data_IF_701772648546
#
_entry.id   IF_701772648546
#
_cell.length_a   1.000
_cell.length_b   1.000
_cell.length_c   1.000
_cell.angle_alpha   90.00
_cell.angle_beta   90.00
_cell.angle_gamma   90.00
#
_symmetry.space_group_name_H-M   'P 1'
#
loop_
_entity.id
_entity.type
_entity.pdbx_description
1 polymer ?
#
# COMPACT_ATOMS: atom_id res chain seq x y z
N UNK A 1 -15.87 25.56 7.63
CA UNK A 1 -16.38 23.80 8.92
C UNK A 1 -16.22 22.33 8.12
N UNK A 2 -15.45 21.65 8.56
CA UNK A 2 -15.31 20.64 8.10
C UNK A 2 -15.89 19.45 8.15
N UNK A 3 -16.62 19.07 7.00
CA UNK A 3 -17.66 17.93 6.49
C UNK A 3 -17.05 16.83 6.32
N UNK A 4 -17.36 15.72 6.94
CA UNK A 4 -17.25 14.01 6.82
C UNK A 4 -18.77 13.58 6.02
N UNK A 5 -18.36 12.61 4.76
CA UNK A 5 -19.39 11.95 4.40
C UNK A 5 -18.75 10.53 3.71
N UNK A 6 -19.50 9.48 4.35
CA UNK A 6 -19.30 8.30 4.60
C UNK A 6 -20.31 7.17 3.85
N UNK A 7 -19.78 6.39 2.71
CA UNK A 7 -20.93 5.82 2.41
C UNK A 7 -20.58 4.08 2.52
N UNK A 8 -21.24 3.74 3.03
CA UNK A 8 -20.94 2.27 3.10
C UNK A 8 -21.33 1.46 1.50
N UNK A 9 -20.54 0.64 0.77
CA UNK A 9 -20.75 1.18 -0.67
C UNK A 9 -19.52 0.25 -1.67
N UNK A 10 -19.62 -0.54 -2.72
CA UNK A 10 -18.35 -0.87 -3.55
C UNK A 10 -17.81 0.52 -3.82
N UNK A 11 -16.73 0.39 -3.95
CA UNK A 11 -15.74 1.95 -4.33
C UNK A 11 -16.05 2.07 -5.70
N UNK A 12 -16.13 1.28 -6.53
CA UNK A 12 -16.26 1.24 -8.01
C UNK A 12 -17.37 1.71 -8.29
N UNK A 13 -18.62 1.48 -7.60
CA UNK A 13 -20.16 1.48 -8.15
C UNK A 13 -20.32 3.24 -7.28
N UNK A 14 -19.46 3.62 -6.00
CA UNK A 14 -19.52 4.83 -5.53
C UNK A 14 -18.87 6.11 -6.00
N UNK A 15 -18.24 5.50 -6.25
CA UNK A 15 -17.19 6.79 -7.53
C UNK A 15 -18.17 6.94 -8.82
N UNK A 16 -18.57 5.86 -9.23
CA UNK A 16 -19.19 6.27 -10.61
C UNK A 16 -20.54 7.40 -10.21
N UNK A 17 -21.15 7.50 -8.92
CA UNK A 17 -22.14 8.33 -9.02
C UNK A 17 -21.31 9.69 -8.32
N UNK A 18 -20.37 9.89 -8.05
CA UNK A 18 -19.90 11.08 -8.21
C UNK A 18 -19.35 12.11 -9.30
N UNK A 19 -19.68 13.14 -9.49
CA UNK A 19 -19.24 13.97 -10.49
C UNK A 19 -17.29 14.11 -10.67
N UNK A 20 -17.58 14.37 -12.65
CA UNK A 20 -16.05 14.03 -12.69
C UNK A 20 -15.37 15.34 -12.58
N UNK A 21 -14.54 15.59 -12.26
CA UNK A 21 -13.44 16.12 -12.14
C UNK A 21 -13.77 16.88 -10.17
N UNK A 22 -14.11 16.07 -9.85
CA UNK A 22 -14.58 16.84 -8.30
C UNK A 22 -13.98 16.57 -6.98
N UNK A 23 -12.95 15.86 -7.71
CA UNK A 23 -12.02 15.68 -6.66
C UNK A 23 -10.55 16.03 -6.29
N UNK A 24 -10.04 16.21 -5.52
CA UNK A 24 -8.78 17.45 -5.18
C UNK A 24 -7.64 15.99 -5.29
N UNK A 25 -7.99 15.40 -4.09
CA UNK A 25 -7.20 13.96 -3.69
C UNK A 25 -7.93 12.65 -3.91
N UNK A 26 -6.93 11.55 -3.90
CA UNK A 26 -7.43 10.55 -3.55
C UNK A 26 -6.17 9.76 -2.70
N UNK A 27 -6.24 9.46 -1.61
CA UNK A 27 -5.41 8.25 -0.68
C UNK A 27 -6.11 7.03 -1.04
N UNK A 28 -5.20 6.17 -1.09
CA UNK A 28 -6.02 4.69 -1.11
C UNK A 28 -4.88 3.21 -0.81
N UNK A 29 -5.22 2.73 0.04
CA UNK A 29 -4.56 1.11 -0.05
C UNK A 29 -5.53 0.30 -0.25
N UNK A 30 -5.90 0.04 -1.29
CA UNK A 30 -7.07 -1.24 -1.85
C UNK A 30 -6.38 -2.75 -1.39
N UNK A 31 -7.37 -3.74 -1.32
CA UNK A 31 -6.50 -4.98 -0.83
C UNK A 31 -5.61 -5.47 -1.83
N UNK A 32 -4.52 -5.90 -1.42
CA UNK A 32 -3.70 -6.35 -2.48
C UNK A 32 -2.83 -7.50 -2.65
N UNK A 33 -4.51 -8.08 -2.41
CA UNK A 33 -3.99 -9.65 -3.06
C UNK A 33 -2.99 -10.65 -2.52
N UNK A 34 -3.22 -10.77 -1.01
CA UNK A 34 -2.07 -11.50 -0.49
C UNK A 34 -2.74 -12.56 0.72
N UNK A 35 -3.81 -12.80 0.05
CA UNK A 35 -4.95 -13.88 0.81
C UNK A 35 -5.25 -13.84 1.98
N UNK A 36 -5.24 -12.21 2.11
CA UNK A 36 -6.32 -11.80 3.78
C UNK A 36 -7.62 -12.16 3.85
N UNK A 37 -8.00 -12.86 4.76
CA UNK A 37 -9.33 -13.27 5.48
C UNK A 37 -9.83 -11.81 5.35
N UNK A 38 -11.04 -11.61 4.31
CA UNK A 38 -11.94 -10.48 4.63
C UNK A 38 -13.00 -11.23 4.90
N UNK A 39 -14.01 -10.26 5.58
CA UNK A 39 -15.63 -11.13 5.84
C UNK A 39 -16.21 -11.59 4.43
N UNK A 40 -16.30 -10.64 3.48
CA UNK A 40 -16.97 -10.89 2.33
C UNK A 40 -16.56 -10.73 1.29
N UNK A 41 -15.01 -10.32 0.99
CA UNK A 41 -14.08 -10.12 0.14
C UNK A 41 -13.31 -11.11 0.18
N UNK A 42 -12.58 -11.64 -1.20
CA UNK A 42 -11.82 -12.93 -1.62
C UNK A 42 -10.79 -11.94 -1.79
N UNK A 43 -9.58 -11.92 -1.08
CA UNK A 43 -8.12 -11.22 -1.38
C UNK A 43 -7.04 -12.16 -2.27
N UNK A 44 -8.01 -13.58 -2.85
CA UNK A 44 -7.06 -14.44 -3.54
C UNK A 44 -8.14 -14.35 -5.26
N UNK A 45 -7.13 -13.73 -5.98
CA UNK A 45 -7.50 -13.55 -7.36
C UNK A 45 -6.63 -14.06 -8.39
N UNK A 46 -6.88 -14.36 -9.21
CA UNK A 46 -5.31 -15.02 -10.44
C UNK A 46 -5.25 -13.33 -10.80
N UNK A 47 -3.63 -13.32 -11.51
CA UNK A 47 -2.64 -12.14 -11.64
C UNK A 47 -3.69 -11.53 -12.74
N UNK A 48 -4.38 -11.76 -13.49
CA UNK A 48 -4.58 -10.90 -14.68
C UNK A 48 -6.37 -10.13 -14.15
N UNK A 49 -7.10 -11.00 -13.45
CA UNK A 49 -8.05 -10.73 -12.93
C UNK A 49 -8.15 -9.75 -11.65
N UNK A 50 -6.83 -9.88 -11.31
CA UNK A 50 -6.73 -8.83 -10.26
C UNK A 50 -5.89 -7.38 -10.31
N UNK A 51 -5.43 -7.49 -11.97
CA UNK A 51 -4.77 -6.01 -12.36
C UNK A 51 -5.51 -5.55 -13.46
N UNK A 52 -6.75 -6.45 -13.89
CA UNK A 52 -7.94 -5.98 -14.56
C UNK A 52 -8.83 -5.18 -13.67
N UNK A 53 -9.08 -5.40 -12.45
CA UNK A 53 -9.99 -4.94 -11.52
C UNK A 53 -9.04 -3.84 -10.95
N UNK A 54 -7.84 -4.04 -10.63
CA UNK A 54 -6.80 -2.61 -10.39
C UNK A 54 -7.48 -1.47 -11.71
N UNK A 55 -7.09 -1.74 -12.86
CA UNK A 55 -7.95 -0.86 -14.16
C UNK A 55 -9.29 -0.56 -14.05
N UNK A 56 -10.16 -1.34 -12.87
CA UNK A 56 -11.94 -0.57 -13.36
C UNK A 56 -11.56 0.64 -11.96
N UNK A 57 -11.31 0.31 -11.10
CA UNK A 57 -11.14 1.20 -9.91
C UNK A 57 -10.55 2.46 -10.18
N UNK A 58 -9.36 2.14 -10.96
CA UNK A 58 -8.18 3.69 -11.26
C UNK A 58 -9.07 4.62 -12.48
N UNK A 59 -9.85 3.60 -13.20
CA UNK A 59 -10.53 4.26 -14.03
C UNK A 59 -11.85 5.27 -13.54
N UNK A 60 -11.90 5.10 -12.63
CA UNK A 60 -13.01 5.57 -11.81
C UNK A 60 -12.57 7.00 -11.20
N UNK A 61 -11.14 6.57 -9.98
CA UNK A 61 -10.67 7.40 -10.25
C UNK A 61 -9.87 8.81 -10.73
N UNK A 62 -9.55 8.67 -12.21
CA UNK A 62 -9.33 9.25 -13.15
C UNK A 62 -10.56 10.09 -13.52
N UNK A 63 -11.54 10.08 -13.48
CA UNK A 63 -13.16 10.58 -13.65
C UNK A 63 -13.06 11.27 -12.57
N UNK A 64 -12.96 10.98 -11.62
CA UNK A 64 -13.43 12.32 -10.75
C UNK A 64 -12.08 12.80 -9.92
N UNK A 65 -11.08 12.87 -10.37
CA UNK A 65 -9.98 13.28 -10.22
C UNK A 65 -10.62 14.68 -11.07
N UNK A 66 -9.62 15.93 -10.32
CA UNK A 66 -9.63 17.05 -11.28
C UNK A 66 -8.05 17.09 -12.18
N UNK A 67 -8.20 17.55 -13.02
CA UNK A 67 -7.21 17.88 -14.09
C UNK A 67 -5.70 18.02 -13.08
N UNK A 68 -6.01 18.89 -12.36
CA UNK A 68 -4.69 19.05 -11.34
C UNK A 68 -4.47 18.37 -10.10
N UNK A 69 -5.54 17.41 -9.69
CA UNK A 69 -5.70 16.36 -8.57
C UNK A 69 -4.93 15.29 -8.37
N UNK A 70 -4.52 15.21 -7.39
CA UNK A 70 -3.31 13.96 -6.90
C UNK A 70 -3.84 12.64 -6.46
N UNK A 71 -3.04 11.74 -6.66
CA UNK A 71 -3.17 10.34 -6.66
C UNK A 71 -2.20 9.46 -5.69
N UNK A 72 -2.67 8.68 -4.45
CA UNK A 72 -1.51 8.41 -3.99
C UNK A 72 -2.16 6.99 -3.49
N UNK A 73 -1.43 6.10 -4.12
CA UNK A 73 -1.64 4.69 -3.75
C UNK A 73 -0.37 4.21 -3.05
N UNK A 74 -0.91 3.29 -1.34
CA UNK A 74 -0.15 2.79 -0.90
C UNK A 74 -0.63 1.13 -1.36
N UNK A 75 0.15 0.69 -1.46
CA UNK A 75 0.46 -1.08 -1.91
C UNK A 75 1.42 -2.07 -1.26
N UNK A 76 1.64 -2.83 -0.96
CA UNK A 76 2.13 -3.75 -0.59
C UNK A 76 2.67 -4.89 -1.23
N UNK A 77 4.11 -6.03 -1.22
CA UNK A 77 4.00 -7.06 -1.65
C UNK A 77 4.00 -8.44 -0.04
N UNK A 78 3.63 -8.89 -1.04
CA UNK A 78 4.47 -10.66 -0.19
C UNK A 78 5.93 -11.09 -0.84
N UNK A 79 7.09 -11.59 -0.11
CA UNK A 79 7.84 -11.82 -0.29
C UNK A 79 8.21 -12.70 -1.70
N UNK A 80 6.70 -13.94 -1.27
CA UNK A 80 6.94 -14.95 -2.49
C UNK A 80 6.33 -14.25 -4.08
N UNK A 81 5.90 -13.06 -3.81
CA UNK A 81 5.47 -11.78 -4.93
C UNK A 81 5.78 -10.13 -5.04
N UNK A 82 6.69 -10.28 -5.52
CA UNK A 82 7.24 -9.09 -4.92
C UNK A 82 7.34 -7.86 -6.09
N UNK A 83 7.03 -8.41 -7.46
CA UNK A 83 6.80 -7.35 -8.53
C UNK A 83 5.42 -7.17 -8.62
N UNK A 84 4.31 -7.84 -7.88
CA UNK A 84 3.22 -7.11 -7.57
C UNK A 84 2.55 -5.29 -7.83
N UNK A 85 3.58 -4.73 -7.21
CA UNK A 85 2.93 -3.34 -6.88
C UNK A 85 3.73 -2.54 -8.21
N UNK A 86 4.75 -3.30 -8.82
CA UNK A 86 5.29 -2.51 -10.28
C UNK A 86 4.19 -3.11 -11.12
N UNK A 87 3.94 -4.21 -10.84
CA UNK A 87 2.91 -4.22 -12.21
C UNK A 87 1.49 -3.99 -12.35
N UNK A 88 1.03 -3.46 -11.03
CA UNK A 88 0.07 -2.65 -10.66
C UNK A 88 0.25 -1.08 -11.21
N UNK A 89 1.63 -0.42 -11.06
CA UNK A 89 2.24 0.89 -11.87
C UNK A 89 1.77 0.81 -13.39
N UNK A 90 2.30 -0.15 -13.18
CA UNK A 90 2.74 -0.69 -14.90
C UNK A 90 0.97 -0.71 -15.79
N UNK A 91 0.29 -1.54 -14.99
CA UNK A 91 -1.00 -1.49 -14.94
C UNK A 91 -1.87 -0.16 -15.44
N UNK A 92 -1.74 1.05 -15.18
CA UNK A 92 -1.98 2.02 -14.53
C UNK A 92 -1.63 3.41 -15.07
N UNK A 93 -0.31 2.91 -15.95
CA UNK A 93 0.14 3.93 -16.25
C UNK A 93 -0.23 4.73 -17.49
N UNK A 94 -1.44 4.02 -18.56
CA UNK A 94 -2.24 5.25 -19.39
C UNK A 94 -3.42 5.91 -19.12
N UNK A 95 -3.35 5.79 -17.18
CA UNK A 95 -4.32 6.58 -16.68
C UNK A 95 -3.72 7.93 -16.06
N UNK A 96 -2.23 7.44 -15.17
CA UNK A 96 -1.45 8.18 -14.87
C UNK A 96 -0.57 8.33 -14.82
N UNK A 97 0.63 9.45 -14.88
CA UNK A 97 2.18 9.56 -14.59
C UNK A 97 2.15 9.59 -13.57
N UNK A 98 3.35 8.51 -13.06
CA UNK A 98 4.12 8.68 -11.70
C UNK A 98 4.69 9.96 -11.32
N UNK A 99 4.51 10.66 -10.49
CA UNK A 99 5.80 11.46 -9.60
C UNK A 99 6.69 10.76 -9.11
N UNK A 100 5.89 10.57 -7.56
CA UNK A 100 7.25 9.56 -7.21
C UNK A 100 7.03 8.58 -6.65
N UNK A 101 7.93 7.59 -5.87
CA UNK A 101 7.60 6.43 -5.28
C UNK A 101 8.36 6.84 -3.92
N UNK A 102 7.52 6.54 -2.96
CA UNK A 102 7.53 6.62 -1.65
C UNK A 102 7.41 5.55 -0.89
N UNK A 103 8.81 5.03 -0.38
CA UNK A 103 8.97 3.53 0.50
C UNK A 103 8.38 3.60 2.03
N UNK A 104 7.55 3.32 2.56
CA UNK A 104 6.80 2.86 3.90
C UNK A 104 8.07 1.66 4.69
N UNK A 105 9.38 2.37 5.49
CA UNK A 105 9.75 1.84 5.96
C UNK A 105 8.76 1.48 7.71
N UNK A 106 8.59 0.15 7.44
CA UNK A 106 7.71 0.14 8.99
C UNK A 106 8.65 -0.63 9.84
N UNK A 107 9.85 -0.77 9.94
CA UNK A 107 10.90 -1.02 11.24
C UNK A 107 12.31 -1.21 10.23
N UNK A 108 13.36 -0.83 11.54
CA UNK A 108 14.43 -1.12 11.47
C UNK A 108 15.02 -1.30 12.56
N UNK A 109 16.38 -2.21 11.75
CA UNK A 109 16.86 -2.64 13.17
C UNK A 109 18.17 -1.52 13.19
N UNK A 110 18.88 -1.14 14.60
CA UNK A 110 19.62 -0.42 14.39
C UNK A 110 20.71 -1.04 15.44
N UNK A 111 21.93 -0.86 14.97
CA UNK A 111 22.95 -1.99 15.95
C UNK A 111 23.45 -0.49 17.36
N UNK A 112 23.07 -1.04 18.49
CA UNK A 112 23.38 -0.01 19.72
C UNK A 112 24.75 -0.42 19.54
N UNK A 113 25.91 0.80 19.29
CA UNK A 113 27.21 0.83 19.69
C UNK A 113 27.49 1.23 20.85
N UNK A 114 26.35 1.71 21.99
CA UNK A 114 26.54 2.41 23.12
C UNK A 114 26.02 1.78 24.49
N UNK A 115 25.29 0.86 24.00
CA UNK A 115 24.99 0.38 25.50
C UNK A 115 26.04 -0.96 26.27
N UNK A 116 26.29 -0.68 27.48
CA UNK A 116 27.67 -1.37 27.99
C UNK A 116 26.76 -2.86 28.11
N UNK A 117 27.02 -3.96 27.36
CA UNK A 117 26.32 -4.64 27.05
C UNK A 117 27.52 -5.76 28.03
N UNK A 118 26.91 -6.76 28.95
CA UNK A 118 27.42 -7.66 29.32
C UNK A 118 28.56 -8.55 28.34
N UNK A 119 30.18 -8.91 29.18
CA UNK A 119 31.16 -8.96 28.06
C UNK A 119 30.52 -10.67 27.69
N UNK A 120 30.69 -11.07 27.06
CA UNK A 120 30.28 -12.74 26.22
C UNK A 120 31.57 -13.23 27.01
N UNK A 121 31.39 -14.92 27.52
CA UNK A 121 32.27 -15.68 28.19
C UNK A 121 33.76 -15.92 27.30
N UNK A 122 33.66 -15.51 26.39
CA UNK A 122 35.00 -15.32 25.47
C UNK A 122 35.67 -13.57 25.00
N UNK A 123 35.33 -12.63 25.39
CA UNK A 123 35.89 -11.54 25.17
C UNK A 123 35.43 -10.84 24.05
N UNK A 124 34.65 -11.07 23.25
CA UNK A 124 34.34 -10.24 22.47
C UNK A 124 33.05 -9.54 22.57
N UNK A 125 32.76 -8.20 21.85
CA UNK A 125 32.06 -7.50 22.59
C UNK A 125 30.25 -7.83 21.84
N UNK A 126 29.76 -8.29 23.00
CA UNK A 126 28.20 -8.23 21.88
C UNK A 126 27.80 -7.35 21.55
N UNK A 127 27.10 -7.71 20.10
CA UNK A 127 26.69 -6.83 19.17
C UNK A 127 24.73 -6.86 19.68
N UNK A 128 24.42 -5.79 20.31
CA UNK A 128 23.23 -5.86 20.42
C UNK A 128 22.15 -5.30 18.94
N UNK A 129 21.91 -5.72 18.48
CA UNK A 129 20.71 -4.95 17.62
C UNK A 129 19.25 -4.47 17.98
N UNK A 130 18.34 -3.69 18.32
CA UNK A 130 17.30 -3.29 18.97
C UNK A 130 16.94 -3.08 17.56
N UNK A 131 15.21 -3.69 17.04
CA UNK A 131 14.88 -3.21 16.19
C UNK A 131 13.35 -2.05 16.90
N UNK A 132 13.19 -1.16 16.19
CA UNK A 132 12.62 -0.03 16.22
C UNK A 132 10.99 -0.23 15.72
N UNK A 133 9.93 -0.04 15.43
CA UNK A 133 8.50 0.01 14.58
C UNK A 133 8.25 -1.16 14.85
N UNK A 134 7.21 -1.58 13.87
CA UNK A 134 6.24 -2.83 14.42
C UNK A 134 6.19 -3.25 12.66
N UNK A 135 6.59 -4.52 12.42
CA UNK A 135 6.49 -5.10 11.19
C UNK A 135 5.84 -6.59 11.49
N UNK A 136 4.42 -6.68 10.70
CA UNK A 136 3.95 -7.51 10.60
C UNK A 136 4.31 -8.51 9.45
N UNK A 137 5.37 -9.86 9.79
CA UNK A 137 5.47 -10.25 8.70
C UNK A 137 4.19 -10.99 7.91
N UNK A 138 4.16 -10.34 6.14
CA UNK A 138 3.15 -10.98 5.34
C UNK A 138 3.98 -12.16 5.46
N UNK A 139 3.33 -13.21 6.33
CA UNK A 139 3.02 -15.36 5.68
C UNK A 139 2.48 -15.06 4.29
N UNK A 140 3.34 -15.90 3.47
CA UNK A 140 3.16 -15.87 2.10
C UNK A 140 4.42 -16.76 1.91
#
# INVERSE_FOLDING_TARGET
MTQFDFHLQDCITGMARLPGESVDLVVTSPPYNLGIKYGMYSDRQDRQSYLHWCRKWAAQLRRVLKLDGSFFLNIGAAPANPMLPHEIALALRDLFVLQNTIHWVKSIAIATRFSPLPKQKDGAPAESETTFGHFKPINS
#
